data_IF_391071354055
#
_entry.id   IF_391071354055
#
_cell.length_a   1.000
_cell.length_b   1.000
_cell.length_c   1.000
_cell.angle_alpha   90.00
_cell.angle_beta   90.00
_cell.angle_gamma   90.00
#
_symmetry.space_group_name_H-M   'P 1'
#
loop_
_entity.id
_entity.type
_entity.pdbx_description
1 polymer ?
#
# COMPACT_ATOMS: atom_id res chain seq x y z
N UNK A 1 15.81 -22.12 -31.76
CA UNK A 1 14.09 -21.73 -31.22
C UNK A 1 14.16 -20.67 -31.74
N UNK A 2 12.70 -20.75 -33.18
CA UNK A 2 12.00 -19.69 -33.80
C UNK A 2 12.04 -18.36 -32.64
N UNK A 3 12.60 -17.03 -33.67
CA UNK A 3 12.55 -15.99 -32.72
C UNK A 3 11.29 -15.30 -33.11
N UNK A 4 10.46 -15.68 -31.73
CA UNK A 4 9.46 -15.32 -31.65
C UNK A 4 9.07 -13.59 -31.41
N UNK A 5 8.25 -12.97 -32.03
CA UNK A 5 8.00 -11.57 -32.15
C UNK A 5 7.71 -10.81 -30.39
N UNK A 6 8.58 -10.16 -30.39
CA UNK A 6 7.92 -9.20 -29.00
C UNK A 6 6.37 -8.65 -29.41
N UNK A 7 5.10 -8.96 -28.55
CA UNK A 7 3.78 -8.72 -29.04
C UNK A 7 3.95 -6.91 -28.09
N UNK A 8 3.33 -6.34 -29.32
CA UNK A 8 3.17 -4.92 -29.38
C UNK A 8 2.00 -4.63 -28.16
N UNK A 9 1.15 -3.47 -27.54
CA UNK A 9 0.51 -3.67 -27.02
C UNK A 9 -0.47 -3.09 -27.26
N UNK A 10 -0.70 -3.30 -28.80
CA UNK A 10 -1.83 -3.75 -29.47
C UNK A 10 -2.09 -5.11 -29.46
N UNK A 11 -1.45 -6.03 -29.91
CA UNK A 11 -1.29 -7.49 -29.86
C UNK A 11 -2.11 -8.00 -28.85
N UNK A 12 -1.99 -7.59 -27.21
CA UNK A 12 -2.48 -7.72 -25.66
C UNK A 12 -3.71 -7.16 -25.70
N UNK A 13 -4.34 -6.34 -27.11
CA UNK A 13 -5.36 -5.71 -26.35
C UNK A 13 -5.30 -4.36 -25.26
N UNK A 14 -3.78 -3.79 -24.88
CA UNK A 14 -3.43 -2.82 -23.90
C UNK A 14 -3.49 -0.88 -24.74
N UNK A 15 -4.47 -0.29 -24.56
CA UNK A 15 -3.84 1.14 -24.60
C UNK A 15 -3.11 1.66 -24.78
N UNK A 16 -2.36 2.60 -25.77
CA UNK A 16 -0.52 3.07 -25.65
C UNK A 16 -0.84 3.63 -24.41
N UNK A 17 0.41 3.48 -23.97
CA UNK A 17 1.10 4.39 -22.81
C UNK A 17 2.04 5.42 -22.93
N UNK A 18 2.19 6.60 -22.92
CA UNK A 18 3.12 7.29 -23.18
C UNK A 18 4.17 8.13 -22.14
N UNK A 19 3.90 6.81 -20.80
CA UNK A 19 4.33 7.43 -19.76
C UNK A 19 6.36 7.45 -19.96
N UNK A 20 7.03 8.24 -19.06
CA UNK A 20 8.58 8.44 -19.37
C UNK A 20 9.27 6.99 -18.47
N UNK A 21 9.90 6.25 -19.31
CA UNK A 21 10.44 5.03 -18.94
C UNK A 21 11.53 5.48 -18.43
N UNK A 22 12.36 4.80 -17.47
CA UNK A 22 13.36 4.74 -17.44
C UNK A 22 14.45 3.94 -18.11
N UNK A 23 16.23 4.16 -18.50
CA UNK A 23 16.63 3.82 -19.38
C UNK A 23 16.59 2.08 -18.64
N UNK A 24 16.72 1.76 -20.24
CA UNK A 24 16.68 -0.22 -20.27
C UNK A 24 17.93 -0.43 -19.66
N UNK A 25 18.23 -1.68 -19.59
CA UNK A 25 19.15 -2.89 -18.94
C UNK A 25 20.24 -2.76 -17.71
N UNK A 26 21.21 -3.41 -17.67
CA UNK A 26 22.15 -3.80 -16.73
C UNK A 26 22.93 -2.73 -16.16
N UNK A 27 23.00 -1.62 -17.04
CA UNK A 27 24.42 -0.93 -16.82
C UNK A 27 23.32 0.41 -16.25
N UNK A 28 22.24 0.51 -16.89
CA UNK A 28 21.51 1.60 -16.47
C UNK A 28 21.28 1.55 -15.21
N UNK A 29 20.57 0.29 -14.59
CA UNK A 29 20.37 -0.18 -13.23
C UNK A 29 21.87 0.15 -12.61
N UNK A 30 23.03 -0.38 -12.73
CA UNK A 30 23.77 -0.08 -11.97
C UNK A 30 24.81 1.39 -11.58
N UNK A 31 24.13 1.92 -13.12
CA UNK A 31 24.53 3.60 -12.79
C UNK A 31 23.81 3.95 -11.85
N UNK A 32 22.42 3.85 -11.77
CA UNK A 32 21.51 4.46 -11.02
C UNK A 32 21.76 4.06 -9.40
N UNK A 33 22.63 2.54 -9.23
CA UNK A 33 23.19 2.26 -7.49
C UNK A 33 23.70 2.85 -7.13
N UNK A 34 25.16 3.07 -8.20
CA UNK A 34 26.40 3.59 -7.83
C UNK A 34 25.88 5.24 -7.66
N UNK A 35 25.00 5.71 -8.41
CA UNK A 35 24.66 7.28 -8.20
C UNK A 35 24.22 7.40 -7.07
N UNK A 36 23.97 6.53 -6.95
CA UNK A 36 22.98 6.55 -5.23
C UNK A 36 23.30 6.59 -4.39
N UNK A 37 24.54 5.93 -4.54
CA UNK A 37 25.71 5.20 -3.36
C UNK A 37 26.86 6.36 -2.98
N UNK A 38 27.16 6.89 -4.12
CA UNK A 38 28.18 8.09 -4.59
C UNK A 38 27.41 9.55 -4.23
N UNK A 39 26.80 10.10 -4.34
CA UNK A 39 25.84 11.20 -4.66
C UNK A 39 25.59 11.60 -3.58
N UNK A 40 24.94 12.89 -3.46
CA UNK A 40 23.95 13.06 -2.56
C UNK A 40 22.98 12.78 -2.07
N UNK A 41 22.20 12.17 -2.73
CA UNK A 41 21.14 11.58 -2.33
C UNK A 41 21.10 10.15 -1.07
N UNK A 42 22.17 9.47 -1.18
CA UNK A 42 22.43 8.32 -0.15
C UNK A 42 22.71 9.12 1.58
N UNK A 43 23.51 10.59 1.76
CA UNK A 43 23.19 11.40 2.93
C UNK A 43 21.81 11.51 3.45
N UNK A 44 21.14 12.01 2.11
CA UNK A 44 19.08 12.64 2.41
C UNK A 44 18.51 11.42 2.40
N UNK A 45 18.04 10.47 2.14
CA UNK A 45 17.63 10.07 2.08
C UNK A 45 16.83 8.95 3.27
N UNK A 46 17.36 8.84 4.61
CA UNK A 46 17.02 8.64 5.28
C UNK A 46 16.06 9.82 6.33
N UNK A 47 16.15 10.88 6.07
CA UNK A 47 15.62 11.96 6.30
C UNK A 47 14.44 12.17 5.39
N UNK A 48 14.70 12.68 4.14
CA UNK A 48 13.80 13.46 3.05
C UNK A 48 12.98 11.87 1.89
N UNK A 49 12.98 10.79 2.46
CA UNK A 49 12.45 9.82 1.87
C UNK A 49 10.70 9.77 1.86
N UNK A 50 10.33 10.52 2.85
CA UNK A 50 8.71 10.56 3.05
C UNK A 50 8.56 12.14 2.16
N UNK A 51 9.17 12.68 1.48
CA UNK A 51 9.06 13.87 0.60
C UNK A 51 9.45 13.74 -0.82
N UNK A 52 8.00 13.70 -1.28
CA UNK A 52 8.12 13.25 -2.80
C UNK A 52 9.31 14.46 -3.69
N UNK A 53 9.07 15.52 -3.71
CA UNK A 53 9.72 16.59 -4.23
C UNK A 53 10.98 16.41 -4.08
N UNK A 54 11.73 15.46 -2.90
CA UNK A 54 13.29 15.47 -2.42
C UNK A 54 13.71 14.66 -3.30
N UNK A 55 13.23 13.90 -4.22
CA UNK A 55 13.69 13.23 -5.16
C UNK A 55 15.20 12.26 -4.80
N UNK A 56 15.00 11.85 -3.65
CA UNK A 56 16.38 10.99 -2.67
C UNK A 56 15.97 9.64 -3.32
N UNK A 57 15.17 9.40 -3.75
CA UNK A 57 14.99 7.68 -4.25
C UNK A 57 15.79 7.09 -5.17
N UNK A 58 16.24 5.81 -5.01
CA UNK A 58 17.15 5.48 -5.67
C UNK A 58 16.79 5.27 -7.18
N UNK A 59 15.54 4.98 -7.66
CA UNK A 59 14.64 4.34 -8.81
C UNK A 59 15.06 3.53 -9.35
N UNK A 60 15.64 2.08 -8.32
CA UNK A 60 15.95 1.02 -8.61
C UNK A 60 14.49 0.25 -9.06
N UNK A 61 13.14 0.39 -8.28
CA UNK A 61 12.32 -0.35 -8.46
C UNK A 61 11.56 -1.05 -9.78
N UNK A 62 11.34 -0.58 -10.72
CA UNK A 62 11.63 -1.00 -12.12
C UNK A 62 12.69 -2.14 -12.50
N UNK A 63 14.05 -1.86 -12.22
CA UNK A 63 14.79 -2.95 -12.28
C UNK A 63 15.03 -4.06 -11.49
N UNK A 64 14.42 -3.89 -10.43
CA UNK A 64 14.61 -4.74 -9.20
C UNK A 64 12.95 -5.61 -9.59
N UNK A 65 12.16 -5.10 -9.78
CA UNK A 65 10.64 -5.75 -10.67
C UNK A 65 11.00 -6.46 -11.81
N UNK A 66 11.81 -6.15 -12.51
CA UNK A 66 12.08 -6.51 -13.83
C UNK A 66 13.50 -7.71 -13.57
N UNK A 67 13.68 -7.97 -12.56
CA UNK A 67 14.59 -8.76 -12.24
C UNK A 67 16.17 -8.53 -13.27
N UNK A 68 16.29 -7.15 -13.53
CA UNK A 68 17.49 -6.51 -14.35
C UNK A 68 18.97 -6.37 -13.26
N UNK A 69 18.47 -6.48 -11.87
CA UNK A 69 19.60 -5.91 -10.87
C UNK A 69 19.03 -7.08 -9.72
N UNK A 70 19.75 -7.71 -9.33
CA UNK A 70 19.35 -8.46 -8.29
C UNK A 70 19.53 -7.78 -6.48
N UNK A 71 18.21 -7.72 -5.61
CA UNK A 71 18.22 -7.10 -4.37
C UNK A 71 19.53 -7.59 -3.39
N UNK A 72 20.50 -9.31 -3.95
CA UNK A 72 21.50 -9.21 -3.05
C UNK A 72 22.71 -8.32 -3.38
N UNK A 73 22.75 -7.97 -4.92
CA UNK A 73 23.47 -6.80 -5.46
C UNK A 73 23.88 -5.66 -4.82
N UNK A 74 22.56 -5.16 -4.84
CA UNK A 74 22.13 -3.78 -4.00
C UNK A 74 22.48 -3.84 -2.14
N UNK A 75 22.42 -5.21 -1.69
CA UNK A 75 22.62 -5.16 -0.14
C UNK A 75 23.50 -5.49 -0.46
N UNK A 76 25.43 -6.14 -0.95
CA UNK A 76 26.34 -6.00 -1.03
C UNK A 76 26.88 -4.62 -1.39
N UNK A 77 26.61 -3.96 -2.11
CA UNK A 77 26.92 -2.44 -2.48
C UNK A 77 26.46 -1.13 -1.46
N UNK A 78 25.00 -1.66 -0.73
CA UNK A 78 25.14 -0.64 0.13
C UNK A 78 25.63 -0.91 1.78
N UNK A 79 26.03 -2.48 1.62
CA UNK A 79 26.84 -2.65 3.41
C UNK A 79 28.06 -1.90 3.05
N UNK A 80 28.26 -1.47 1.86
CA UNK A 80 29.78 -0.40 1.83
C UNK A 80 30.26 0.69 2.06
N UNK A 81 29.14 1.19 2.20
CA UNK A 81 28.74 2.64 2.88
C UNK A 81 28.41 2.18 4.60
N UNK A 82 28.63 1.02 4.78
CA UNK A 82 28.67 0.85 6.75
C UNK A 82 29.76 2.08 7.39
N UNK A 83 31.05 1.33 6.62
CA UNK A 83 32.17 2.00 7.02
C UNK A 83 31.97 4.06 6.74
N UNK A 84 31.53 4.28 5.98
CA UNK A 84 31.29 6.04 5.68
C UNK A 84 31.05 7.05 6.77
N UNK A 85 30.52 7.68 6.43
CA UNK A 85 29.97 9.04 6.63
C UNK A 85 28.78 8.41 7.79
N UNK A 86 28.30 9.09 8.78
CA UNK A 86 26.81 8.57 9.55
C UNK A 86 25.49 8.86 9.21
N UNK A 87 25.55 9.56 8.42
CA UNK A 87 24.35 9.64 6.88
C UNK A 87 24.62 8.65 6.31
N UNK A 88 25.24 8.77 5.68
CA UNK A 88 24.84 7.70 4.49
C UNK A 88 24.87 6.06 5.23
N UNK A 89 25.59 6.10 6.43
CA UNK A 89 25.31 4.45 6.93
C UNK A 89 23.68 4.61 7.36
N UNK A 90 23.13 5.76 7.92
CA UNK A 90 21.82 5.42 8.48
C UNK A 90 20.87 5.36 7.01
N UNK A 91 21.08 6.05 5.78
CA UNK A 91 20.70 5.78 4.53
C UNK A 91 20.91 4.13 3.99
N UNK A 92 21.76 4.06 3.80
CA UNK A 92 22.05 2.28 3.75
C UNK A 92 21.15 1.43 4.40
N UNK A 93 20.81 1.66 5.64
CA UNK A 93 20.56 1.01 6.96
C UNK A 93 18.74 0.99 6.38
N UNK A 94 18.27 1.96 6.27
CA UNK A 94 17.09 2.46 6.22
C UNK A 94 16.91 1.91 4.82
N UNK A 95 17.63 1.71 3.61
CA UNK A 95 16.93 0.87 2.29
C UNK A 95 17.35 -0.29 2.17
N UNK A 96 18.03 -0.62 3.02
CA UNK A 96 18.66 -2.62 3.33
C UNK A 96 16.86 -2.77 3.64
N UNK A 97 16.47 -1.76 5.09
CA UNK A 97 15.31 -2.70 5.25
C UNK A 97 14.11 -2.33 4.94
N UNK A 98 13.81 -1.52 3.87
CA UNK A 98 13.20 -1.76 2.51
C UNK A 98 13.06 -2.72 1.58
N UNK A 99 14.27 -3.44 0.93
CA UNK A 99 14.88 -4.12 0.54
C UNK A 99 14.17 -5.67 1.28
N UNK A 100 14.56 -5.91 2.37
CA UNK A 100 13.82 -6.82 2.92
C UNK A 100 12.66 -7.03 3.37
N UNK A 101 11.98 -6.05 3.60
CA UNK A 101 10.71 -6.07 3.57
C UNK A 101 9.67 -6.17 2.31
N UNK A 102 10.42 -6.06 1.11
CA UNK A 102 9.70 -6.47 -0.23
C UNK A 102 10.12 -7.65 -0.44
N UNK A 103 11.16 -8.37 0.08
CA UNK A 103 11.07 -9.84 0.06
C UNK A 103 10.15 -10.59 0.92
N UNK A 104 10.26 -9.86 2.11
CA UNK A 104 8.95 -10.84 2.99
C UNK A 104 7.69 -10.59 2.72
N UNK A 105 6.87 -9.51 1.55
CA UNK A 105 5.82 -9.52 1.04
C UNK A 105 5.73 -10.73 -0.12
N UNK A 106 6.93 -10.71 -0.67
CA UNK A 106 6.67 -11.65 -2.03
C UNK A 106 6.82 -13.09 -1.16
N UNK A 107 7.63 -13.29 -0.23
CA UNK A 107 7.72 -14.54 0.56
C UNK A 107 6.23 -14.74 1.04
N UNK A 108 5.12 -13.66 1.78
CA UNK A 108 3.76 -14.04 1.80
C UNK A 108 2.98 -14.47 1.27
N UNK A 109 3.39 -13.85 -0.35
CA UNK A 109 2.41 -13.72 -1.55
C UNK A 109 2.60 -15.15 -2.08
N UNK A 110 3.69 -16.28 -1.87
CA UNK A 110 4.14 -17.43 -2.31
C UNK A 110 3.14 -18.24 -1.18
N UNK A 111 3.47 -18.10 -0.22
CA UNK A 111 2.17 -18.80 0.54
C UNK A 111 0.52 -18.40 0.32
N UNK A 112 0.33 -17.04 0.23
CA UNK A 112 -0.81 -16.56 0.16
C UNK A 112 -1.47 -15.53 -0.92
N UNK A 113 -1.77 -16.94 -2.33
CA UNK A 113 -1.51 -15.83 -3.18
C UNK A 113 -2.67 -16.00 -3.83
N UNK A 114 -3.81 -15.95 -2.52
CA UNK A 114 -5.27 -15.29 -3.43
C UNK A 114 -4.96 -13.88 -2.53
N UNK A 115 -4.09 -13.21 -1.98
CA UNK A 115 -4.01 -11.76 -1.32
C UNK A 115 -4.17 -10.97 -2.46
N UNK A 116 -4.17 -11.35 -3.71
CA UNK A 116 -4.41 -10.05 -5.12
C UNK A 116 -5.69 -10.72 -5.34
N UNK A 117 -6.69 -11.41 -4.68
CA UNK A 117 -8.17 -11.46 -4.49
C UNK A 117 -9.06 -11.18 -3.73
N UNK A 118 -8.22 -11.23 -2.48
CA UNK A 118 -8.80 -11.13 -1.28
C UNK A 118 -8.26 -10.88 -0.16
N UNK A 119 -8.92 -10.32 1.00
CA UNK A 119 -8.21 -10.15 1.92
C UNK A 119 -7.53 -11.27 2.86
N UNK A 120 -6.60 -11.33 4.30
CA UNK A 120 -6.41 -12.03 4.58
C UNK A 120 -6.91 -12.80 5.58
N UNK A 121 -8.01 -11.87 5.89
CA UNK A 121 -9.48 -11.90 6.58
C UNK A 121 -10.65 -12.14 6.08
N UNK A 122 -11.84 -12.95 5.86
CA UNK A 122 -12.35 -12.97 5.47
C UNK A 122 -14.00 -12.25 6.09
N UNK A 123 -14.02 -12.29 6.81
CA UNK A 123 -14.86 -10.72 7.79
C UNK A 123 -14.37 -9.57 7.12
N UNK A 124 -13.18 -8.86 6.23
CA UNK A 124 -13.19 -7.68 5.72
C UNK A 124 -13.59 -7.77 3.80
N UNK A 125 -14.15 -8.75 3.79
CA UNK A 125 -14.65 -9.50 2.65
C UNK A 125 -16.02 -9.53 2.73
N UNK A 126 -16.86 -9.60 3.23
CA UNK A 126 -18.50 -9.50 3.41
C UNK A 126 -18.77 -8.66 1.99
N UNK A 127 -19.04 -7.73 1.83
CA UNK A 127 -19.59 -7.00 1.03
C UNK A 127 -18.57 -6.36 -0.08
N UNK A 128 -17.63 -7.58 -0.59
CA UNK A 128 -16.40 -7.15 -1.42
C UNK A 128 -17.12 -7.59 -3.13
N UNK A 129 -17.36 -7.02 -3.96
CA UNK A 129 -18.13 -6.98 -5.11
C UNK A 129 -16.98 -8.15 -6.11
N UNK A 130 -17.17 -8.77 -6.72
CA UNK A 130 -16.37 -9.61 -7.63
C UNK A 130 -15.29 -8.77 -8.88
N UNK A 131 -14.35 -8.80 -8.75
CA UNK A 131 -13.24 -7.46 -9.34
C UNK A 131 -13.75 -7.89 -11.08
N UNK A 132 -14.19 -8.51 -11.54
CA UNK A 132 -14.26 -8.77 -13.18
C UNK A 132 -14.91 -7.94 -13.40
N UNK A 133 -15.43 -7.27 -12.85
CA UNK A 133 -16.41 -6.01 -13.44
C UNK A 133 -16.02 -4.45 -13.65
N UNK A 134 -14.91 -4.39 -13.49
CA UNK A 134 -13.76 -3.44 -13.63
C UNK A 134 -13.83 -2.18 -12.89
N UNK A 135 -14.72 -1.63 -12.27
CA UNK A 135 -15.02 -0.57 -11.47
C UNK A 135 -16.52 -0.88 -10.85
N UNK A 136 -16.54 0.13 -9.45
CA UNK A 136 -18.14 0.48 -8.84
C UNK A 136 -18.72 0.90 -10.03
N UNK A 137 -19.92 0.21 -10.56
CA UNK A 137 -20.61 0.56 -11.53
C UNK A 137 -21.73 1.53 -11.81
N UNK A 138 -22.01 2.27 -10.68
CA UNK A 138 -22.98 3.59 -10.70
C UNK A 138 -22.98 3.87 -9.03
N UNK A 139 -23.55 4.85 -9.04
CA UNK A 139 -23.92 5.59 -7.43
C UNK A 139 -22.69 6.64 -6.63
N UNK A 140 -23.17 6.64 -5.66
CA UNK A 140 -21.75 7.50 -5.07
C UNK A 140 -20.16 6.82 -5.27
N UNK A 141 -20.56 5.41 -4.73
CA UNK A 141 -19.30 5.07 -5.03
C UNK A 141 -18.21 4.96 -6.22
N UNK A 142 -19.15 4.82 -7.43
CA UNK A 142 -19.05 5.11 -8.51
C UNK A 142 -18.07 6.91 -8.88
N UNK A 143 -18.60 7.63 -8.39
CA UNK A 143 -18.36 9.57 -8.43
C UNK A 143 -17.16 9.59 -7.48
N UNK A 144 -16.98 8.48 -6.28
CA UNK A 144 -16.04 9.09 -5.25
C UNK A 144 -14.44 7.94 -5.92
N UNK A 145 -15.11 7.14 -6.86
CA UNK A 145 -13.93 6.53 -7.48
C UNK A 145 -13.35 6.79 -8.44
N UNK A 146 -14.40 7.49 -9.32
CA UNK A 146 -14.11 8.74 -10.31
C UNK A 146 -13.06 9.98 -9.79
N UNK A 147 -13.24 10.56 -9.05
CA UNK A 147 -12.99 11.84 -8.20
C UNK A 147 -11.46 11.35 -7.87
N UNK A 148 -11.60 10.40 -7.47
CA UNK A 148 -10.06 9.94 -6.44
C UNK A 148 -8.96 9.31 -7.80
N UNK A 149 -9.36 8.79 -8.99
CA UNK A 149 -8.77 8.55 -9.83
C UNK A 149 -8.48 9.63 -10.90
N UNK A 150 -9.00 10.72 -10.94
CA UNK A 150 -8.70 11.87 -11.70
C UNK A 150 -8.35 13.03 -11.02
N UNK A 151 -7.65 12.83 -10.07
CA UNK A 151 -7.74 13.55 -9.09
C UNK A 151 -8.38 14.89 -8.77
N UNK A 152 -9.67 15.06 -8.84
CA UNK A 152 -10.56 15.91 -8.07
C UNK A 152 -11.79 15.43 -6.96
N UNK A 153 -10.78 15.27 -5.85
CA UNK A 153 -11.30 15.00 -4.78
C UNK A 153 -11.23 15.84 -3.77
N UNK A 154 -10.78 17.26 -4.28
CA UNK A 154 -10.64 18.70 -3.07
C UNK A 154 -9.75 18.55 -2.00
N UNK A 155 -8.88 17.41 -2.04
CA UNK A 155 -7.70 17.30 -1.15
C UNK A 155 -6.30 16.95 -2.04
N UNK A 156 -6.08 18.57 -1.91
CA UNK A 156 -4.63 18.58 -2.76
C UNK A 156 -3.54 17.53 -3.03
N UNK A 157 -3.02 16.95 -1.81
CA UNK A 157 -2.06 16.43 -1.54
C UNK A 157 -2.71 14.40 -1.93
N UNK A 158 -3.63 14.33 -2.56
CA UNK A 158 -4.33 13.23 -3.03
C UNK A 158 -4.42 13.12 -4.68
N UNK A 159 -5.07 14.56 -4.80
CA UNK A 159 -4.95 14.59 -5.92
C UNK A 159 -3.65 14.97 -6.70
N UNK A 160 -2.84 15.44 -6.08
CA UNK A 160 -1.50 15.71 -7.18
C UNK A 160 -0.68 14.04 -6.88
N UNK A 161 -1.00 13.34 -6.00
CA UNK A 161 -0.57 11.72 -5.65
C UNK A 161 -1.72 10.95 -7.48
N UNK A 162 -2.79 11.49 -7.38
CA UNK A 162 -3.01 10.86 -8.79
C UNK A 162 -2.75 10.96 -10.17
N UNK A 163 -2.68 12.48 -10.01
CA UNK A 163 -1.65 13.14 -11.09
C UNK A 163 -0.84 12.34 -11.94
N UNK A 164 0.57 12.35 -10.54
CA UNK A 164 1.77 12.02 -11.04
C UNK A 164 1.09 10.69 -11.44
N UNK A 165 0.44 9.39 -10.36
CA UNK A 165 0.51 8.14 -11.11
C UNK A 165 0.51 8.14 -12.56
N UNK A 166 -0.78 8.99 -13.04
CA UNK A 166 -1.27 9.21 -14.27
C UNK A 166 -0.55 9.55 -15.35
N UNK A 167 0.63 10.24 -14.98
CA UNK A 167 1.19 11.18 -15.44
C UNK A 167 2.27 10.43 -15.93
N UNK A 168 3.36 10.00 -14.85
CA UNK A 168 4.58 9.95 -14.59
C UNK A 168 4.51 7.75 -14.39
N UNK A 169 3.72 7.20 -13.81
CA UNK A 169 3.47 6.06 -13.29
C UNK A 169 4.00 5.95 -11.89
N UNK A 170 4.31 7.19 -11.30
CA UNK A 170 4.69 7.33 -9.67
C UNK A 170 5.76 6.69 -10.06
N UNK A 171 6.63 6.76 -10.93
CA UNK A 171 8.13 6.50 -10.66
C UNK A 171 8.96 7.66 -10.01
N UNK A 172 9.94 7.67 -8.94
CA UNK A 172 10.97 8.66 -8.08
C UNK A 172 10.11 9.58 -7.71
N UNK A 173 8.78 10.17 -7.46
CA UNK A 173 7.88 11.27 -6.94
C UNK A 173 7.30 10.94 -6.37
N UNK A 174 5.93 9.88 -6.44
CA UNK A 174 5.21 9.33 -5.89
C UNK A 174 5.52 8.46 -4.47
N UNK A 175 6.28 9.04 -3.82
CA UNK A 175 6.87 7.72 -3.27
C UNK A 175 6.33 7.24 -1.95
N UNK A 176 6.71 5.96 -0.97
CA UNK A 176 5.75 5.46 -0.33
C UNK A 176 4.99 6.05 0.74
N UNK A 177 5.12 7.12 0.96
CA UNK A 177 4.23 8.20 1.85
C UNK A 177 2.82 8.73 1.19
N UNK A 178 3.60 9.30 -0.36
CA UNK A 178 2.11 9.41 -0.98
C UNK A 178 1.06 8.53 -1.41
N UNK A 179 1.93 6.88 -1.75
CA UNK A 179 0.94 6.26 -1.70
C UNK A 179 0.32 5.97 -0.65
N UNK A 180 1.11 5.97 0.54
CA UNK A 180 -0.02 5.67 1.92
C UNK A 180 -1.25 6.64 1.63
N UNK A 181 -1.25 7.74 2.12
CA UNK A 181 -2.26 8.87 2.05
C UNK A 181 -3.41 8.82 0.75
N UNK A 182 -2.89 8.27 -0.41
CA UNK A 182 -3.49 8.16 -1.68
C UNK A 182 -4.33 6.68 -1.45
N UNK A 183 -3.75 5.68 -1.08
CA UNK A 183 -4.54 4.48 -1.21
C UNK A 183 -5.57 4.73 0.26
N UNK A 184 -4.92 5.46 1.57
CA UNK A 184 -5.91 5.25 2.89
C UNK A 184 -6.69 6.10 2.44
N UNK A 185 -7.07 7.11 1.51
CA UNK A 185 -8.18 8.11 1.35
C UNK A 185 -9.05 7.20 0.68
N UNK A 186 -8.96 6.48 -0.61
CA UNK A 186 -10.09 5.13 -0.66
C UNK A 186 -10.21 4.62 0.01
N UNK A 187 -9.67 3.21 0.27
CA UNK A 187 -10.45 2.35 1.17
C UNK A 187 -10.84 2.91 2.31
N UNK A 188 -10.05 4.04 3.19
CA UNK A 188 -10.51 4.41 4.64
C UNK A 188 -11.18 5.43 4.79
N UNK A 189 -11.67 6.18 3.90
CA UNK A 189 -11.77 7.77 3.85
C UNK A 189 -13.59 7.68 3.00
N UNK A 190 -13.00 6.73 1.14
CA UNK A 190 -14.22 6.85 1.06
C UNK A 190 -15.19 5.19 1.15
N UNK A 191 -14.67 4.57 1.41
CA UNK A 191 -15.17 3.27 1.74
C UNK A 191 -14.99 2.16 0.39
N UNK A 192 -14.17 2.46 -0.65
CA UNK A 192 -14.02 1.68 -1.73
C UNK A 192 -13.26 0.88 -1.42
N UNK A 193 -14.05 -0.68 -1.68
CA UNK A 193 -12.82 -1.87 -1.52
C UNK A 193 -11.51 -1.61 -2.16
N UNK A 194 -10.36 -1.79 -1.35
CA UNK A 194 -9.34 -1.90 -1.70
C UNK A 194 -8.30 -2.18 -2.74
N UNK A 195 -9.33 -3.24 -3.10
CA UNK A 195 -8.63 -4.44 -4.26
C UNK A 195 -8.76 -3.57 -5.83
N UNK A 196 -9.62 -2.63 -5.48
CA UNK A 196 -10.09 -1.63 -6.71
C UNK A 196 -8.91 -0.44 -6.86
N UNK A 197 -7.95 -0.33 -5.87
CA UNK A 197 -7.36 1.07 -6.07
C UNK A 197 -5.86 -0.08 -6.15
N UNK A 198 -5.63 -1.47 -5.84
CA UNK A 198 -4.31 -2.09 -5.95
C UNK A 198 -4.03 -2.28 -7.41
N UNK A 199 -5.80 -2.82 -7.82
CA UNK A 199 -5.56 -2.82 -9.75
C UNK A 199 -5.45 -1.59 -10.26
N UNK A 200 -6.26 -0.19 -9.65
CA UNK A 200 -5.61 0.71 -10.82
C UNK A 200 -4.10 1.35 -10.07
N UNK A 201 -3.27 0.73 -9.39
CA UNK A 201 -1.69 1.00 -9.20
C UNK A 201 -1.36 -0.08 -10.15
N UNK A 202 -1.67 -0.99 -10.27
CA UNK A 202 -0.85 -2.00 -11.03
C UNK A 202 -1.18 -1.99 -12.78
N UNK A 203 -2.20 -1.11 -13.10
CA UNK A 203 -2.34 -0.29 -14.27
C UNK A 203 -1.55 0.78 -15.02
N UNK A 204 -1.41 1.57 -13.41
CA UNK A 204 -0.49 2.75 -14.04
C UNK A 204 0.97 2.62 -13.53
N UNK A 205 1.44 2.17 -11.99
CA UNK A 205 2.79 1.97 -11.71
C UNK A 205 3.90 1.64 -12.85
N UNK A 206 4.52 1.96 -13.78
CA UNK A 206 6.38 1.81 -14.26
C UNK A 206 6.64 0.23 -13.58
N UNK A 207 5.91 0.14 -12.00
CA UNK A 207 7.23 -0.75 -11.18
C UNK A 207 6.37 -1.65 -10.28
N UNK A 208 5.15 -2.02 -10.75
CA UNK A 208 4.05 -2.78 -10.64
C UNK A 208 4.48 -4.01 -9.87
N UNK A 209 4.17 -4.05 -8.83
CA UNK A 209 4.81 -5.41 -8.23
C UNK A 209 3.56 -6.39 -7.74
N UNK A 210 2.68 -6.97 -7.97
CA UNK A 210 1.48 -7.91 -7.19
C UNK A 210 1.93 -8.03 -6.00
N UNK A 211 2.60 -8.99 -5.45
CA UNK A 211 2.99 -9.28 -4.05
C UNK A 211 3.28 -7.87 -3.06
N UNK A 212 3.76 -6.83 -3.59
CA UNK A 212 3.87 -5.32 -2.35
C UNK A 212 3.07 -4.74 -2.93
N UNK A 213 2.15 -4.48 -4.15
CA UNK A 213 0.93 -3.86 -4.06
C UNK A 213 0.26 -4.08 -3.18
N UNK A 214 -0.27 -5.61 -3.63
CA UNK A 214 -1.64 -6.35 -2.79
C UNK A 214 -1.59 -6.20 -1.25
N UNK A 215 -0.27 -6.44 -0.94
CA UNK A 215 0.03 -6.53 0.26
C UNK A 215 0.02 -5.14 1.31
N UNK A 216 0.26 -4.02 0.49
CA UNK A 216 0.37 -2.94 0.77
C UNK A 216 -0.79 -2.12 0.85
N UNK A 217 -1.70 -2.43 -0.31
CA UNK A 217 -3.26 -1.87 -0.16
C UNK A 217 -4.29 -2.52 1.31
N UNK A 218 -3.83 -3.83 1.30
CA UNK A 218 -4.54 -4.72 2.02
C UNK A 218 -4.18 -3.42 3.63
N UNK A 219 -2.78 -4.04 3.82
CA UNK A 219 -2.46 -2.82 4.85
C UNK A 219 -2.40 -1.24 5.01
N UNK A 220 -2.83 -0.89 3.97
CA UNK A 220 -3.81 0.52 4.48
C UNK A 220 -5.02 0.85 4.47
N UNK A 221 -5.58 -0.17 3.93
CA UNK A 221 -7.33 -0.49 4.04
C UNK A 221 -7.05 -0.99 5.72
N UNK A 222 -6.25 -1.35 6.25
CA UNK A 222 -6.40 -1.58 7.80
C UNK A 222 -7.14 -3.46 7.24
N UNK A 223 -6.65 -4.19 7.14
CA UNK A 223 -7.68 -5.31 6.53
C UNK A 223 -6.39 -6.69 7.05
N UNK A 224 -5.00 -6.56 7.16
CA UNK A 224 -4.34 -7.49 7.54
C UNK A 224 -3.87 -7.82 9.07
N UNK A 225 -4.72 -6.80 10.01
CA UNK A 225 -4.70 -6.31 11.22
C UNK A 225 -5.92 -7.44 12.03
N UNK A 226 -5.27 -8.54 12.52
CA UNK A 226 -6.62 -9.56 13.29
C UNK A 226 -6.55 -9.14 14.85
N UNK A 227 -7.75 -9.36 15.57
CA UNK A 227 -8.48 -8.88 16.53
C UNK A 227 -8.57 -7.73 16.70
N UNK A 228 -9.20 -7.59 17.80
CA UNK A 228 -9.79 -6.69 18.65
C UNK A 228 -8.44 -5.28 19.10
N UNK A 229 -8.45 -4.30 18.87
CA UNK A 229 -7.77 -3.13 19.58
C UNK A 229 -6.56 -3.51 18.50
N UNK A 230 -6.47 -4.04 17.45
CA UNK A 230 -5.06 -3.82 16.01
C UNK A 230 -5.47 -2.63 15.86
N UNK A 231 -4.66 -1.50 15.40
CA UNK A 231 -4.40 -0.48 15.00
C UNK A 231 -4.75 0.25 13.64
N UNK A 232 -5.12 0.93 13.33
CA UNK A 232 -4.81 1.33 11.68
C UNK A 232 -4.80 2.88 11.64
N UNK A 233 -3.72 3.12 10.54
CA UNK A 233 -3.55 4.23 10.31
C UNK A 233 -4.23 5.10 9.16
N UNK A 234 -5.60 5.78 9.35
CA UNK A 234 -6.37 6.73 8.68
C UNK A 234 -5.40 7.67 8.28
N UNK A 235 -5.02 8.23 7.68
CA UNK A 235 -4.05 9.43 7.29
C UNK A 235 -5.32 10.09 7.08
N UNK A 236 -4.79 11.82 7.66
CA UNK A 236 -5.69 13.06 7.68
C UNK A 236 -5.67 13.37 6.00
N UNK A 237 -6.31 13.61 5.60
CA UNK A 237 -5.71 14.16 4.01
C UNK A 237 -5.36 15.79 3.66
N UNK A 238 -6.00 16.35 4.91
CA UNK A 238 -5.90 18.28 4.69
C UNK A 238 -4.37 18.63 5.16
N UNK A 239 -4.25 19.55 5.48
CA UNK A 239 -3.16 20.35 6.32
C UNK A 239 -2.10 19.23 7.11
N UNK A 240 -1.94 18.73 7.98
CA UNK A 240 -1.53 17.78 8.51
C UNK A 240 -0.54 16.42 7.55
N UNK A 241 -1.60 16.63 6.52
CA UNK A 241 -0.40 15.72 5.44
C UNK A 241 0.57 16.35 4.90
N UNK A 242 -0.07 17.74 4.23
CA UNK A 242 0.84 18.59 3.73
C UNK A 242 2.37 18.93 4.20
N UNK A 243 2.01 19.57 5.29
CA UNK A 243 2.97 19.32 6.76
C UNK A 243 4.13 18.27 6.46
N UNK A 244 3.52 17.31 6.47
CA UNK A 244 4.78 16.13 6.92
C UNK A 244 5.06 15.55 5.56
N UNK A 245 4.68 15.94 4.41
CA UNK A 245 4.97 15.25 3.36
C UNK A 245 5.14 16.18 2.08
N UNK A 246 5.16 17.20 1.91
CA UNK A 246 5.74 18.54 1.24
C UNK A 246 5.01 19.71 2.07
N UNK A 247 5.64 19.99 2.82
CA UNK A 247 5.89 21.37 3.73
C UNK A 247 6.37 22.49 2.96
N UNK A 248 6.53 22.45 1.99
CA UNK A 248 7.06 23.35 1.01
C UNK A 248 6.31 23.83 -0.25
N UNK A 249 4.97 22.61 -0.46
CA UNK A 249 4.09 22.85 -1.37
C UNK A 249 4.53 22.46 -2.68
N UNK A 250 5.54 21.84 -2.86
CA UNK A 250 6.30 21.83 -4.05
C UNK A 250 5.94 20.65 -5.01
N UNK A 251 5.78 19.40 -4.33
CA UNK A 251 4.81 18.08 -5.13
C UNK A 251 3.71 18.94 -5.62
N UNK A 252 2.41 19.12 -4.37
CA UNK A 252 1.11 19.67 -4.68
C UNK A 252 1.23 21.01 -5.80
N UNK A 253 2.12 21.97 -6.01
CA UNK A 253 2.07 23.07 -7.11
C UNK A 253 2.34 22.38 -8.40
N UNK A 254 3.49 21.60 -8.23
CA UNK A 254 3.66 20.60 -9.38
C UNK A 254 2.73 20.09 -10.01
N UNK A 255 1.47 19.43 -9.93
CA UNK A 255 0.81 18.50 -10.08
C UNK A 255 -0.57 18.99 -9.74
N UNK A 256 -0.81 19.82 -9.45
CA UNK A 256 -1.70 21.15 -9.42
C UNK A 256 -1.59 22.38 -9.68
N UNK A 257 -0.86 23.00 -10.80
CA UNK A 257 -0.74 24.46 -11.22
C UNK A 257 -1.73 25.61 -10.44
N UNK A 258 -2.80 24.90 -10.84
CA UNK A 258 -4.00 25.93 -10.12
C UNK A 258 -4.33 26.16 -8.87
N UNK A 259 -3.31 25.53 -8.11
CA UNK A 259 -3.22 26.25 -6.87
C UNK A 259 -1.49 26.94 -6.23
N UNK A 260 -0.65 27.14 -7.40
CA UNK A 260 0.69 27.43 -7.11
C UNK A 260 0.54 29.06 -6.41
N UNK A 261 -0.28 29.73 -6.60
CA UNK A 261 -0.72 31.31 -5.87
C UNK A 261 -1.47 31.00 -4.45
N UNK A 262 -1.58 29.98 -3.77
CA UNK A 262 -1.97 29.73 -2.55
C UNK A 262 -0.66 29.76 -1.53
N UNK A 263 -0.52 30.03 -0.62
CA UNK A 263 0.43 29.75 0.46
C UNK A 263 0.35 28.73 1.06
N UNK A 264 1.38 28.20 1.99
CA UNK A 264 1.73 26.88 2.18
C UNK A 264 0.42 26.05 3.15
N UNK A 265 -0.56 27.11 3.92
CA UNK A 265 -0.80 26.83 4.72
C UNK A 265 -2.56 26.67 4.70
N UNK A 266 -2.82 27.28 3.37
CA UNK A 266 -3.84 27.08 2.37
C UNK A 266 -3.97 25.75 1.35
N UNK A 267 -2.56 24.83 1.50
CA UNK A 267 -2.88 24.09 0.50
C UNK A 267 -3.42 22.13 1.06
N UNK A 268 -3.59 22.53 2.26
CA UNK A 268 -3.91 21.46 2.63
C UNK A 268 -5.78 21.45 3.04
N UNK A 269 -6.03 23.05 2.77
CA UNK A 269 -7.42 22.90 2.77
C UNK A 269 -7.43 24.10 2.29
N UNK A 270 -8.11 24.35 0.51
CA UNK A 270 -7.78 25.39 -0.11
C UNK A 270 -9.25 26.33 0.06
N UNK A 271 -9.01 27.42 0.04
CA UNK A 271 -10.36 28.71 0.10
C UNK A 271 -11.08 27.89 -1.19
N UNK A 272 -12.75 28.00 -1.17
CA UNK A 272 -13.60 27.84 -2.14
C UNK A 272 -12.79 28.55 -4.19
N UNK A 273 -12.65 27.82 -4.74
CA UNK A 273 -12.39 28.73 -6.07
C UNK A 273 -12.82 27.86 -7.11
N UNK A 274 -13.29 28.35 -8.11
CA UNK A 274 -13.59 28.09 -9.66
C UNK A 274 -12.36 26.79 -10.19
N UNK A 275 -11.42 26.85 -9.68
CA UNK A 275 -10.37 26.24 -10.84
C UNK A 275 -10.27 24.81 -9.75
N UNK A 276 -10.84 24.77 -8.40
CA UNK A 276 -10.28 23.65 -7.99
C UNK A 276 -11.63 23.51 -7.10
N UNK A 277 -11.72 21.72 -7.33
CA UNK A 277 -13.01 21.17 -6.48
C UNK A 277 -13.03 21.36 -4.97
N UNK A 278 -14.16 21.80 -4.51
CA UNK A 278 -14.49 21.50 -3.11
C UNK A 278 -14.33 20.18 -2.16
N UNK A 279 -13.80 20.15 -1.26
CA UNK A 279 -13.56 18.32 -0.95
C UNK A 279 -15.00 17.29 -0.90
N UNK A 280 -15.10 16.26 -1.64
CA UNK A 280 -16.18 15.52 -1.89
C UNK A 280 -16.41 14.45 -0.58
N UNK A 281 -16.06 14.62 0.19
CA UNK A 281 -16.49 14.18 1.68
C UNK A 281 -15.78 14.74 3.09
N UNK A 282 -16.70 14.62 3.73
CA UNK A 282 -16.08 15.15 5.40
C UNK A 282 -15.21 14.48 6.54
N UNK A 283 -14.10 14.54 6.39
CA UNK A 283 -13.22 13.62 6.67
C UNK A 283 -13.44 12.68 8.20
N UNK A 284 -13.99 13.97 9.30
CA UNK A 284 -14.35 13.44 10.43
C UNK A 284 -15.04 12.32 10.88
N UNK A 285 -15.87 12.79 9.62
CA UNK A 285 -17.37 11.70 9.42
C UNK A 285 -17.13 10.41 9.07
N UNK A 286 -16.23 10.40 7.71
CA UNK A 286 -15.72 9.06 6.88
C UNK A 286 -14.65 9.08 8.23
N UNK A 287 -13.90 9.30 8.54
CA UNK A 287 -13.05 8.21 9.40
C UNK A 287 -13.54 7.38 10.69
N UNK A 288 -14.88 8.07 11.40
CA UNK A 288 -15.18 7.68 12.48
C UNK A 288 -16.45 6.10 12.01
N UNK A 289 -17.18 6.18 10.85
CA UNK A 289 -17.57 5.39 10.17
C UNK A 289 -16.77 4.08 9.83
N UNK A 290 -15.31 5.06 9.36
CA UNK A 290 -14.93 3.40 8.95
C UNK A 290 -13.70 3.04 10.33
N UNK A 291 -13.73 3.66 11.40
CA UNK A 291 -13.12 3.12 12.52
C UNK A 291 -14.00 1.87 13.24
N UNK A 292 -15.41 2.23 12.92
CA UNK A 292 -16.88 1.76 13.36
C UNK A 292 -17.08 0.27 12.73
N UNK A 293 -16.14 0.15 11.24
CA UNK A 293 -16.73 -0.88 10.26
C UNK A 293 -15.64 -1.60 10.84
N UNK A 294 -14.41 -1.02 10.75
CA UNK A 294 -12.65 -2.19 11.02
C UNK A 294 -13.62 -2.69 12.41
N UNK A 295 -13.62 -2.23 13.34
CA UNK A 295 -13.50 -2.29 14.95
C UNK A 295 -14.79 -3.73 14.95
N UNK A 296 -15.70 -3.50 14.21
CA UNK A 296 -17.29 -4.35 14.25
C UNK A 296 -16.25 -5.74 13.52
N UNK A 297 -15.57 -5.62 12.11
CA UNK A 297 -14.50 -6.65 11.50
C UNK A 297 -13.41 -7.56 12.75
N UNK A 298 -12.90 -6.60 13.01
CA UNK A 298 -11.99 -7.25 13.90
C UNK A 298 -12.44 -7.86 15.28
N UNK A 299 -13.67 -7.63 15.95
CA UNK A 299 -14.53 -8.05 16.44
C UNK A 299 -14.91 -9.56 16.20
N UNK A 300 -15.46 -9.58 14.75
CA UNK A 300 -15.65 -10.92 14.50
C UNK A 300 -14.70 -11.67 14.02
N UNK A 301 -13.50 -11.46 13.77
CA UNK A 301 -11.74 -11.99 13.94
C UNK A 301 -11.89 -12.69 15.00
N UNK A 302 -11.93 -11.97 16.21
CA UNK A 302 -11.73 -12.78 17.28
C UNK A 302 -12.20 -13.89 18.16
N UNK A 303 -13.61 -13.59 17.27
CA UNK A 303 -14.46 -14.54 17.97
C UNK A 303 -14.08 -16.05 17.29
N UNK A 304 -13.93 -15.29 15.94
CA UNK A 304 -13.30 -16.59 15.00
C UNK A 304 -11.94 -17.27 15.76
N UNK A 305 -11.67 -16.81 15.98
CA UNK A 305 -10.20 -17.32 16.41
C UNK A 305 -10.60 -18.01 18.01
N UNK A 306 -11.04 -17.47 18.27
CA UNK A 306 -11.49 -18.35 19.82
C UNK A 306 -12.55 -19.69 19.62
N UNK A 307 -13.22 -19.40 18.53
CA UNK A 307 -14.26 -20.89 18.10
C UNK A 307 -13.10 -21.61 17.58
N UNK A 308 -12.02 -21.17 16.84
CA UNK A 308 -10.95 -22.12 16.29
C UNK A 308 -10.40 -22.78 17.14
N UNK A 309 -9.90 -22.19 18.29
CA UNK A 309 -8.59 -22.74 19.10
C UNK A 309 -9.60 -23.60 20.13
N UNK A 310 -11.10 -23.91 19.72
CA UNK A 310 -11.85 -24.68 20.69
C UNK A 310 -11.73 -26.21 20.08
N UNK A 311 -11.49 -26.06 18.54
CA UNK A 311 -11.71 -27.29 17.71
C UNK A 311 -10.34 -28.11 18.14
N UNK A 312 -10.91 -29.89 18.68
CA UNK A 312 -10.19 -30.50 19.24
C UNK A 312 -8.88 -30.90 18.42
N UNK A 313 -9.47 -30.74 17.31
CA UNK A 313 -7.73 -31.22 15.78
C UNK A 313 -7.06 -29.87 15.16
N UNK A 314 -7.04 -28.73 15.45
CA UNK A 314 -6.64 -27.84 14.96
C UNK A 314 -5.51 -26.68 15.51
N UNK A 315 -4.42 -27.93 15.80
CA UNK A 315 -3.41 -26.43 16.91
C UNK A 315 -2.44 -25.77 15.26
N UNK A 316 -3.14 -25.50 14.72
CA UNK A 316 -2.71 -24.56 13.53
C UNK A 316 -3.18 -22.93 13.96
N UNK A 317 -2.12 -22.28 14.21
CA UNK A 317 -2.13 -20.80 14.31
C UNK A 317 -3.03 -20.24 13.10
N UNK A 318 -4.18 -19.55 13.21
CA UNK A 318 -5.13 -19.00 12.49
C UNK A 318 -4.24 -17.51 11.36
N UNK A 319 -2.81 -17.26 11.34
CA UNK A 319 -1.92 -16.28 10.75
C UNK A 319 -0.68 -16.88 10.88
N UNK A 320 -0.62 -16.94 9.55
CA UNK A 320 0.85 -17.49 8.65
C UNK A 320 2.79 -17.32 9.33
N UNK A 321 2.18 -15.92 10.14
CA UNK A 321 3.81 -15.54 10.80
C UNK A 321 4.03 -16.53 11.87
N UNK A 322 3.30 -17.53 12.47
CA UNK A 322 3.53 -18.32 13.75
C UNK A 322 3.64 -19.92 13.61
N UNK A 323 3.64 -20.25 11.69
CA UNK A 323 3.55 -21.09 11.16
C UNK A 323 4.64 -21.60 10.15
N UNK A 324 5.16 -22.37 10.93
CA UNK A 324 6.44 -23.17 9.66
C UNK A 324 5.83 -23.90 8.64
N UNK A 325 5.18 -23.02 7.69
CA UNK A 325 4.91 -23.13 6.08
C UNK A 325 5.28 -24.43 5.58
N UNK A 326 6.43 -24.83 5.92
CA UNK A 326 7.21 -25.57 4.89
C UNK A 326 7.06 -26.98 5.63
N UNK A 327 5.83 -27.21 6.72
CA UNK A 327 5.66 -28.29 7.55
C UNK A 327 4.51 -28.77 6.96
N UNK A 328 3.86 -27.95 6.74
CA UNK A 328 2.48 -27.78 6.46
C UNK A 328 1.85 -29.38 5.68
N UNK A 329 1.31 -30.19 5.97
CA UNK A 329 0.65 -31.04 5.14
C UNK A 329 -0.21 -30.89 3.55
N UNK A 330 -0.65 -31.82 2.84
CA UNK A 330 -1.28 -31.05 1.94
C UNK A 330 -3.26 -30.96 2.56
N UNK A 331 -3.36 -31.36 3.16
CA UNK A 331 -4.91 -31.48 4.32
C UNK A 331 -4.36 -29.85 4.66
N UNK A 332 -3.72 -29.77 5.37
CA UNK A 332 -3.39 -28.87 6.45
C UNK A 332 -3.33 -27.09 5.56
N UNK A 333 -2.76 -27.43 4.43
CA UNK A 333 -2.84 -26.20 3.59
C UNK A 333 -4.25 -25.82 3.17
N UNK A 334 -4.95 -27.04 2.44
CA UNK A 334 -6.42 -26.67 2.78
C UNK A 334 -6.99 -26.62 2.85
N UNK A 335 -6.92 -26.63 4.59
CA UNK A 335 -7.79 -26.10 5.41
C UNK A 335 -7.46 -24.98 5.69
N UNK A 336 -6.20 -24.41 5.78
CA UNK A 336 -5.73 -22.90 5.96
C UNK A 336 -6.34 -21.91 4.57
N UNK A 337 -6.17 -22.57 3.37
CA UNK A 337 -6.63 -21.55 2.05
C UNK A 337 -8.07 -21.89 2.53
N UNK A 338 -8.90 -22.82 2.88
CA UNK A 338 -10.61 -22.26 2.69
C UNK A 338 -11.17 -21.67 4.16
N UNK A 339 -10.28 -21.05 5.00
CA UNK A 339 -10.04 -19.64 5.64
C UNK A 339 -10.60 -18.16 5.26
N UNK A 340 -9.39 -18.37 3.89
CA UNK A 340 -9.62 -17.36 3.30
C UNK A 340 -10.16 -17.01 1.99
N UNK A 341 -11.27 -18.02 1.80
CA UNK A 341 -12.40 -17.89 0.64
C UNK A 341 -13.03 -17.12 0.87
N UNK A 342 -13.61 -15.79 -0.06
CA UNK A 342 -14.61 -15.42 0.06
C UNK A 342 -15.90 -16.34 -0.21
N UNK A 343 -17.00 -15.84 0.84
CA UNK A 343 -18.25 -16.09 0.87
C UNK A 343 -18.34 -17.51 2.02
N UNK A 344 -17.61 -18.18 2.80
CA UNK A 344 -17.70 -19.12 3.81
C UNK A 344 -18.44 -18.27 5.12
N UNK A 345 -19.86 -18.12 5.28
CA UNK A 345 -20.80 -18.02 6.43
C UNK A 345 -20.63 -19.22 7.16
N UNK A 346 -20.06 -18.63 8.43
CA UNK A 346 -20.41 -19.31 9.82
C UNK A 346 -21.39 -19.77 10.33
N UNK A 347 -22.33 -20.57 9.92
CA UNK A 347 -23.61 -21.03 10.60
C UNK A 347 -23.31 -21.76 11.65
N UNK A 348 -22.44 -21.48 12.90
CA UNK A 348 -21.56 -22.23 13.59
C UNK A 348 -22.71 -20.58 14.72
N UNK A 349 -23.93 -20.99 15.33
CA UNK A 349 -24.49 -20.60 16.67
C UNK A 349 -23.22 -20.62 17.52
N UNK A 350 -23.23 -19.62 17.98
CA UNK A 350 -22.17 -19.43 18.90
C UNK A 350 -23.07 -19.00 20.88
N UNK A 351 -23.41 -19.99 21.33
CA UNK A 351 -24.36 -19.82 22.70
C UNK A 351 -22.99 -19.35 23.40
N UNK A 352 -23.26 -18.13 23.85
CA UNK A 352 -22.69 -17.10 24.99
C UNK A 352 -22.88 -17.66 26.28
N UNK A 353 -21.58 -18.13 26.36
CA UNK A 353 -21.00 -18.47 27.70
C UNK A 353 -20.53 -17.30 28.16
N UNK A 354 -20.06 -16.28 29.34
CA UNK A 354 -19.53 -15.62 29.27
C UNK A 354 -18.19 -15.89 30.64
N UNK A 355 -17.10 -15.87 30.37
CA UNK A 355 -16.17 -16.51 30.92
C UNK A 355 -15.40 -14.92 31.91
N UNK A 356 -15.70 -14.99 33.43
CA UNK A 356 -14.70 -13.46 34.37
C UNK A 356 -13.95 -13.28 33.98
N UNK A 357 -13.46 -12.05 34.61
CA UNK A 357 -12.42 -11.58 34.15
C UNK A 357 -11.25 -12.03 35.06
N UNK A 358 -9.97 -11.83 34.53
CA UNK A 358 -9.13 -11.29 35.29
C UNK A 358 -8.01 -10.47 34.83
N UNK A 359 -6.92 -9.73 34.83
CA UNK A 359 -5.51 -8.85 35.34
C UNK A 359 -5.62 -9.14 33.83
N UNK A 360 -4.83 -7.24 33.91
CA UNK A 360 -3.83 -6.62 33.31
C UNK A 360 -2.74 -6.97 33.70
N UNK A 361 -1.90 -6.82 32.92
CA UNK A 361 -0.68 -5.50 33.67
C UNK A 361 0.05 -4.86 32.00
N UNK A 362 0.52 -3.74 32.35
CA UNK A 362 0.89 -2.77 31.68
C UNK A 362 2.17 -2.85 30.91
N UNK A 363 2.69 -2.10 30.50
CA UNK A 363 4.03 -1.15 30.16
C UNK A 363 4.59 -1.84 28.99
N UNK A 364 4.57 -1.42 27.52
CA UNK A 364 5.55 -0.59 27.04
C UNK A 364 5.31 0.54 25.96
N UNK A 365 6.39 1.61 26.39
CA UNK A 365 6.26 2.80 25.40
C UNK A 365 7.50 2.18 24.43
N UNK A 366 7.58 3.10 23.08
CA UNK A 366 8.03 3.12 22.10
C UNK A 366 8.52 3.23 21.33
N UNK A 367 8.44 4.45 20.61
CA UNK A 367 9.11 4.93 19.07
C UNK A 367 8.28 4.59 17.41
#
# INVERSE_FOLDING_TARGET
>A
MPDLPIPTLQHLGLPPDRKPLPAAGTEAALLRLESFCTGPASRRYYWELSYPSARVSTGLSPYLKFGVISPRLCLHRLASLAGQERTRQRSAVQLISRLRWGAGMHQRFRYLPQLEQSSLWTPFDVDAVPLAEGAPADGLEAELYAAWRQGRTGFPIVDAAARCLAAEGGWLELNFRSRAIYASFLANLCGIDWRWGALHFMRHLIDGDCPIDHYQWAMQAGVTAAGSGSWTRIYHPGQVAVDRCDPQGLFIRRWLPELADLTNDQLGAPPPMEAYPRPILDYESARRRRLEILDSRRRQITDLRLAMARLPQQRTPLFPAALDLDRLDQPQWQALLSWFQPGRRTDAGLDHAAPGGAGSPDDAQGA
#
